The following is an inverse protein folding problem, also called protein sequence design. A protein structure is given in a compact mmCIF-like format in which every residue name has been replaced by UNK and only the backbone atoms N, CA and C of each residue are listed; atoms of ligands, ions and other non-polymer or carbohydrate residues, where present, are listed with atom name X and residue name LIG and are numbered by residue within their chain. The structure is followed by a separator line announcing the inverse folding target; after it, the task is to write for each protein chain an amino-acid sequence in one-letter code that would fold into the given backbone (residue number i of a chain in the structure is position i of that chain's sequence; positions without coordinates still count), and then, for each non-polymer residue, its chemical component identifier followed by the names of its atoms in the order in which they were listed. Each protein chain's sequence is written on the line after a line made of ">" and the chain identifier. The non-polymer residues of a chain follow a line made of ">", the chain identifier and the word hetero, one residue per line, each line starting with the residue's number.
data_IF_674879450339
#
_entry.id   IF_674879450339
#
_cell.length_a   1.000
_cell.length_b   1.000
_cell.length_c   1.000
_cell.angle_alpha   90.00
_cell.angle_beta   90.00
_cell.angle_gamma   90.00
#
_symmetry.space_group_name_H-M   'P 1'
#
loop_
_entity.id
_entity.type
_entity.pdbx_description
1 polymer ?
#
# COMPACT_ATOMS: atom_id res chain seq x y z
N UNK A 1 -54.30 13.01 -5.88
CA UNK A 1 -53.89 13.48 -5.01
C UNK A 1 -52.32 13.03 -5.67
N UNK A 2 -51.17 13.08 -5.79
CA UNK A 2 -49.84 13.12 -6.31
C UNK A 2 -49.50 12.98 -4.94
N UNK A 3 -48.76 12.19 -4.78
CA UNK A 3 -47.68 11.73 -3.89
C UNK A 3 -45.84 12.14 -4.61
N UNK A 4 -45.59 13.18 -4.20
CA UNK A 4 -44.50 13.61 -4.25
C UNK A 4 -43.04 12.63 -3.96
N UNK A 5 -42.66 12.25 -4.61
CA UNK A 5 -41.40 11.45 -4.72
C UNK A 5 -40.23 12.07 -3.26
N UNK A 6 -39.88 11.62 -2.57
CA UNK A 6 -39.10 12.37 -1.18
C UNK A 6 -37.89 12.30 -1.85
N UNK A 7 -37.03 13.54 -2.42
CA UNK A 7 -35.30 13.76 -3.05
C UNK A 7 -35.03 12.82 -2.13
N UNK A 8 -33.97 11.69 -2.69
CA UNK A 8 -33.04 11.44 -1.87
C UNK A 8 -32.18 12.16 -1.15
N UNK A 9 -31.88 12.99 -0.27
CA UNK A 9 -30.90 13.89 0.45
C UNK A 9 -29.42 12.81 0.51
N UNK A 10 -28.35 13.52 -0.58
CA UNK A 10 -27.30 12.62 -0.86
C UNK A 10 -26.53 12.99 0.46
N UNK A 11 -26.16 12.20 1.13
CA UNK A 11 -24.86 11.84 2.37
C UNK A 11 -24.07 13.74 1.99
N UNK A 12 -23.72 13.91 3.03
CA UNK A 12 -22.68 15.00 3.06
C UNK A 12 -20.87 14.40 2.54
N UNK A 13 -20.55 15.24 1.91
CA UNK A 13 -19.40 14.68 1.48
C UNK A 13 -17.97 14.59 2.43
N UNK A 14 -18.21 14.89 3.57
CA UNK A 14 -17.13 14.91 5.20
C UNK A 14 -18.19 13.60 5.68
N UNK A 15 -19.14 13.39 5.31
CA UNK A 15 -20.10 12.48 6.39
C UNK A 15 -19.04 11.32 6.87
N UNK A 16 -17.82 10.85 6.79
CA UNK A 16 -16.42 9.84 7.68
C UNK A 16 -16.05 10.57 8.76
N UNK A 17 -16.38 12.40 8.81
CA UNK A 17 -15.67 12.91 9.53
C UNK A 17 -16.62 12.98 10.88
N UNK A 18 -17.96 12.91 11.07
CA UNK A 18 -19.55 12.70 11.81
C UNK A 18 -19.46 12.05 12.69
N UNK A 19 -20.64 12.45 13.81
CA UNK A 19 -20.65 11.54 15.06
C UNK A 19 -21.55 11.07 15.05
N UNK A 20 -21.69 9.46 15.52
CA UNK A 20 -23.57 8.91 14.97
C UNK A 20 -24.32 9.29 16.02
N UNK A 21 -24.25 10.06 17.16
CA UNK A 21 -24.77 10.22 18.31
C UNK A 21 -25.00 11.57 17.80
N UNK A 22 -24.37 12.90 17.66
CA UNK A 22 -24.78 14.42 17.05
C UNK A 22 -25.31 14.48 16.18
N UNK A 23 -24.83 13.90 14.89
CA UNK A 23 -24.95 13.95 13.60
C UNK A 23 -26.10 12.90 12.44
N UNK A 24 -26.76 11.91 13.87
CA UNK A 24 -26.94 10.91 12.86
C UNK A 24 -26.17 10.06 12.17
N UNK A 25 -25.34 10.06 11.51
CA UNK A 25 -24.11 9.62 10.90
C UNK A 25 -23.13 8.94 11.41
N UNK A 26 -22.84 7.50 10.64
CA UNK A 26 -21.78 6.88 11.34
C UNK A 26 -20.74 7.13 10.95
N UNK A 27 -19.96 8.26 11.20
CA UNK A 27 -18.59 8.88 10.54
C UNK A 27 -17.84 8.36 12.36
N UNK A 28 -16.74 8.79 12.00
CA UNK A 28 -15.64 8.71 13.04
C UNK A 28 -14.88 9.83 14.05
N UNK A 29 -16.35 10.57 13.80
CA UNK A 29 -15.99 11.52 14.92
C UNK A 29 -15.11 12.33 15.05
N UNK A 30 -14.35 12.40 13.99
CA UNK A 30 -13.45 13.12 13.79
C UNK A 30 -13.22 15.18 14.48
N UNK A 31 -14.29 15.56 13.75
CA UNK A 31 -14.45 16.69 13.36
C UNK A 31 -14.81 17.06 14.94
N UNK A 32 -15.66 16.39 16.32
CA UNK A 32 -15.55 16.70 17.32
C UNK A 32 -14.40 16.91 17.98
N UNK A 33 -13.47 15.14 17.63
CA UNK A 33 -12.15 15.23 18.64
C UNK A 33 -11.63 16.53 18.31
N UNK A 34 -11.46 17.39 16.78
CA UNK A 34 -10.36 19.03 17.00
C UNK A 34 -11.46 19.56 17.92
N UNK A 35 -12.45 19.86 18.03
CA UNK A 35 -13.47 20.75 18.33
C UNK A 35 -13.00 20.78 20.14
N UNK A 36 -13.22 19.16 20.76
CA UNK A 36 -13.53 19.31 21.81
C UNK A 36 -12.12 18.83 23.05
N UNK A 37 -11.43 17.93 21.97
CA UNK A 37 -10.00 17.00 22.71
C UNK A 37 -9.11 17.53 22.59
N UNK A 38 -9.26 17.71 21.34
CA UNK A 38 -7.83 18.56 20.74
C UNK A 38 -7.52 20.36 21.20
N UNK A 39 -9.03 20.77 21.28
CA UNK A 39 -9.09 22.39 21.64
C UNK A 39 -8.09 22.71 22.86
N UNK A 40 -6.83 23.67 21.96
CA UNK A 40 -5.88 24.15 23.26
C UNK A 40 -4.87 22.87 23.31
N UNK A 41 -4.54 21.85 22.73
CA UNK A 41 -3.84 21.14 22.71
C UNK A 41 -2.40 21.45 21.55
N UNK A 42 -1.14 21.53 21.93
CA UNK A 42 -0.01 21.30 21.48
C UNK A 42 0.17 20.29 20.42
N UNK A 43 0.13 20.45 18.85
CA UNK A 43 0.56 19.20 18.36
C UNK A 43 1.87 18.75 18.00
N UNK A 44 2.32 17.70 17.94
CA UNK A 44 3.97 17.45 17.49
C UNK A 44 3.70 16.77 16.32
N UNK A 45 4.77 17.05 15.23
CA UNK A 45 4.98 16.76 14.07
C UNK A 45 5.98 15.54 14.24
N UNK A 46 5.40 14.70 13.45
CA UNK A 46 5.10 13.23 13.70
C UNK A 46 6.01 12.53 12.28
N UNK A 47 7.04 12.16 12.05
CA UNK A 47 6.49 11.42 10.56
C UNK A 47 6.42 10.00 10.43
N UNK A 48 5.53 9.78 9.17
CA UNK A 48 4.75 8.90 9.00
C UNK A 48 5.18 8.40 8.03
N UNK A 49 5.79 7.22 8.21
CA UNK A 49 6.15 6.02 6.39
C UNK A 49 4.67 5.62 5.92
N UNK A 50 4.34 5.44 4.87
CA UNK A 50 3.42 4.97 3.77
C UNK A 50 3.92 4.46 2.90
N UNK A 51 3.88 3.06 2.63
CA UNK A 51 4.30 2.35 2.46
C UNK A 51 3.05 1.42 1.34
N UNK A 52 3.55 2.32 -0.06
CA UNK A 52 2.06 2.24 -1.27
C UNK A 52 2.52 2.09 -2.51
N UNK A 53 1.65 2.49 -3.68
CA UNK A 53 2.15 2.44 -4.96
C UNK A 53 2.93 3.85 -4.95
N UNK A 54 3.26 4.73 -4.00
CA UNK A 54 3.78 5.50 -4.12
C UNK A 54 2.94 7.31 -3.50
N UNK A 55 3.17 8.18 -3.07
CA UNK A 55 2.58 9.70 -3.51
C UNK A 55 2.67 10.69 -3.92
N UNK A 56 1.96 11.58 -4.63
CA UNK A 56 2.18 12.77 -5.50
C UNK A 56 2.19 13.51 -4.50
N UNK A 57 4.00 14.10 -4.66
CA UNK A 57 4.39 15.17 -4.02
C UNK A 57 4.55 16.40 -4.61
N UNK A 58 3.40 16.88 -5.02
CA UNK A 58 3.73 18.23 -5.91
C UNK A 58 1.66 18.39 -5.78
N UNK A 59 1.06 17.47 -4.85
CA UNK A 59 -0.29 17.57 -4.60
C UNK A 59 -0.38 19.09 -3.91
N UNK A 60 -1.46 19.84 -3.96
CA UNK A 60 -1.23 21.00 -3.56
C UNK A 60 -1.58 21.22 -1.83
N UNK A 61 -2.70 20.10 -1.40
CA UNK A 61 -2.89 19.97 0.12
C UNK A 61 -2.10 19.08 0.66
N UNK A 62 -0.92 18.52 0.01
CA UNK A 62 0.63 18.22 0.77
C UNK A 62 1.54 18.35 0.77
N UNK A 63 1.45 20.26 -0.10
CA UNK A 63 2.29 21.12 0.14
C UNK A 63 2.84 21.15 1.50
N UNK A 64 3.93 21.05 2.00
CA UNK A 64 5.47 21.45 3.22
C UNK A 64 4.34 20.44 4.35
N UNK A 65 3.27 18.88 3.80
CA UNK A 65 3.39 18.31 4.80
C UNK A 65 4.33 16.77 4.05
N UNK A 66 5.09 16.71 3.00
CA UNK A 66 5.89 15.96 2.50
C UNK A 66 7.09 16.24 3.05
N UNK A 67 7.60 14.79 4.12
CA UNK A 67 8.53 14.39 4.64
C UNK A 67 10.18 14.77 3.10
N UNK A 68 11.26 15.43 4.04
CA UNK A 68 12.45 15.88 3.08
C UNK A 68 13.51 15.12 3.70
N UNK A 69 14.67 14.11 3.38
CA UNK A 69 15.35 13.61 3.61
C UNK A 69 16.60 14.81 3.73
N UNK A 70 16.75 15.36 4.94
CA UNK A 70 17.82 16.16 4.71
C UNK A 70 19.13 15.75 5.00
N UNK A 71 19.58 14.71 4.82
CA UNK A 71 21.30 14.10 4.83
C UNK A 71 21.34 14.23 3.24
N UNK A 72 20.22 14.11 2.22
CA UNK A 72 20.93 13.96 0.89
C UNK A 72 20.91 15.54 -0.04
N UNK A 73 21.93 15.88 -1.20
CA UNK A 73 21.83 16.88 -1.82
C UNK A 73 21.30 16.42 -3.10
N UNK A 74 19.88 17.58 -3.07
CA UNK A 74 19.40 16.96 -4.20
C UNK A 74 20.03 16.72 -5.81
N UNK A 75 19.64 15.88 -6.38
CA UNK A 75 20.50 15.91 -7.83
C UNK A 75 21.63 15.72 -7.98
N UNK A 76 22.16 15.20 -7.06
CA UNK A 76 24.08 14.86 -7.24
C UNK A 76 24.54 13.64 -7.70
N UNK A 77 23.24 12.70 -7.81
CA UNK A 77 23.71 11.44 -8.31
C UNK A 77 24.08 10.17 -7.42
N UNK A 78 24.37 10.49 -5.67
CA UNK A 78 25.41 9.82 -4.89
C UNK A 78 23.93 9.86 -3.80
N UNK A 79 24.39 8.77 -2.79
CA UNK A 79 24.23 8.06 -1.48
C UNK A 79 24.58 9.51 -1.05
N UNK A 80 24.30 10.20 -0.14
CA UNK A 80 24.82 11.39 0.54
C UNK A 80 25.02 10.75 1.99
N UNK A 81 24.06 10.20 2.64
CA UNK A 81 23.46 9.61 4.11
C UNK A 81 23.74 8.10 4.02
N UNK A 82 24.22 7.63 2.99
CA UNK A 82 24.79 6.33 3.29
C UNK A 82 24.21 5.11 3.19
N UNK A 83 22.49 5.45 3.16
CA UNK A 83 21.36 4.31 3.84
C UNK A 83 21.16 3.61 2.33
N UNK A 84 21.72 3.52 1.40
CA UNK A 84 21.51 2.25 0.58
C UNK A 84 20.62 2.69 -0.90
N UNK A 85 20.29 4.17 -0.94
CA UNK A 85 19.48 4.28 -2.05
C UNK A 85 20.29 6.29 -2.42
N UNK A 86 20.05 6.64 -3.30
CA UNK A 86 20.49 7.81 -4.23
C UNK A 86 19.46 8.48 -4.26
N UNK A 87 19.97 9.92 -3.91
CA UNK A 87 18.99 10.69 -4.12
C UNK A 87 17.08 10.85 -3.38
N UNK A 88 17.25 10.08 -2.99
CA UNK A 88 16.28 9.21 -1.91
C UNK A 88 14.90 10.72 -1.13
N UNK A 89 15.07 12.26 -1.42
CA UNK A 89 15.02 13.16 -1.02
C UNK A 89 13.26 13.52 -0.03
N UNK A 90 12.43 12.07 -1.50
CA UNK A 90 11.44 12.49 -0.14
C UNK A 90 10.82 11.13 -0.20
N UNK A 91 11.95 10.16 -0.03
CA UNK A 91 11.08 8.85 0.07
C UNK A 91 11.79 7.71 -1.00
N UNK A 92 11.13 6.07 -1.15
CA UNK A 92 12.10 5.61 -1.94
C UNK A 92 11.03 4.66 -3.10
N UNK A 93 11.26 4.63 -3.97
CA UNK A 93 10.74 3.36 -4.92
C UNK A 93 11.48 2.27 -5.21
N UNK A 94 10.94 1.25 -4.48
CA UNK A 94 11.25 -0.47 -4.14
C UNK A 94 10.87 -1.47 -5.90
N UNK A 95 10.15 -0.72 -6.22
CA UNK A 95 9.74 -1.43 -7.23
C UNK A 95 10.08 -0.71 -9.00
N UNK A 96 11.11 0.35 -8.50
CA UNK A 96 12.13 1.29 -9.58
C UNK A 96 13.04 0.35 -10.13
N UNK A 97 13.41 0.56 -10.79
CA UNK A 97 15.14 -0.10 -11.49
C UNK A 97 15.90 0.85 -11.31
N UNK A 98 16.66 1.15 -11.27
CA UNK A 98 18.37 1.94 -10.94
C UNK A 98 17.74 3.10 -12.21
N UNK A 99 17.18 3.20 -13.27
CA UNK A 99 16.45 4.23 -13.91
C UNK A 99 15.46 5.02 -13.66
N UNK A 100 15.19 4.55 -12.87
CA UNK A 100 14.08 5.13 -11.55
C UNK A 100 12.94 4.89 -12.74
N UNK A 101 12.54 4.37 -13.71
CA UNK A 101 11.42 3.73 -14.42
C UNK A 101 10.43 2.34 -13.21
N UNK A 102 9.05 2.17 -13.02
CA UNK A 102 8.00 1.43 -12.47
C UNK A 102 8.83 0.22 -12.90
N UNK A 103 8.46 -0.71 -12.77
CA UNK A 103 8.18 -2.07 -13.22
C UNK A 103 6.77 -2.01 -13.37
N UNK A 104 6.11 -2.10 -14.79
CA UNK A 104 4.78 -1.79 -15.06
C UNK A 104 4.08 -3.10 -14.07
N UNK A 105 4.96 -4.10 -14.57
CA UNK A 105 3.60 -5.69 -14.04
C UNK A 105 4.85 -5.99 -12.89
N UNK A 106 4.40 -6.62 -11.74
CA UNK A 106 5.28 -7.57 -11.14
C UNK A 106 4.96 -8.80 -11.59
N UNK A 107 6.11 -9.82 -11.68
CA UNK A 107 6.32 -11.10 -12.02
C UNK A 107 5.21 -11.92 -11.11
N UNK A 108 4.43 -12.67 -11.67
CA UNK A 108 2.95 -13.26 -10.77
C UNK A 108 4.20 -14.67 -10.09
N UNK A 109 3.47 -14.83 -8.71
CA UNK A 109 3.80 -15.55 -7.80
C UNK A 109 3.78 -16.83 -8.57
N UNK A 110 3.11 -16.94 -9.95
CA UNK A 110 3.37 -18.46 -10.52
C UNK A 110 4.78 -18.48 -11.37
N UNK A 111 4.87 -17.51 -11.91
CA UNK A 111 6.47 -17.16 -12.65
C UNK A 111 7.69 -17.37 -11.84
N UNK A 112 7.64 -16.55 -10.39
CA UNK A 112 8.72 -16.44 -9.28
C UNK A 112 8.45 -18.31 -9.28
N UNK A 113 7.85 -19.05 -9.08
CA UNK A 113 7.39 -20.52 -8.65
C UNK A 113 7.94 -21.49 -9.58
N UNK A 114 7.46 -20.91 -11.00
CA UNK A 114 7.77 -21.70 -11.96
C UNK A 114 9.68 -21.77 -12.10
N UNK A 115 10.45 -20.36 -12.03
CA UNK A 115 11.44 -20.24 -12.12
C UNK A 115 12.26 -20.81 -11.11
N UNK A 116 12.14 -20.76 -9.65
CA UNK A 116 12.05 -21.85 -8.67
C UNK A 116 12.70 -23.04 -8.72
N UNK A 117 11.35 -23.29 -9.22
CA UNK A 117 11.15 -25.06 -9.45
C UNK A 117 12.03 -25.37 -10.54
N UNK A 118 11.98 -24.78 -11.70
CA UNK A 118 12.64 -24.93 -13.03
C UNK A 118 13.95 -25.24 -13.33
N UNK A 119 15.09 -24.61 -11.94
CA UNK A 119 16.09 -24.59 -11.29
C UNK A 119 16.62 -26.74 -10.78
N UNK A 120 15.36 -27.10 -9.81
CA UNK A 120 15.23 -28.61 -9.31
C UNK A 120 15.06 -28.92 -10.24
N UNK A 121 13.84 -28.83 -11.03
CA UNK A 121 13.38 -30.14 -12.01
C UNK A 121 13.18 -29.86 -13.56
N UNK A 122 13.25 -28.61 -13.76
CA UNK A 122 13.81 -28.26 -15.72
C UNK A 122 14.38 -29.25 -16.45
N UNK A 123 15.57 -30.32 -15.83
CA UNK A 123 16.20 -31.03 -16.25
C UNK A 123 15.22 -32.67 -16.59
N UNK A 124 14.33 -32.37 -15.73
CA UNK A 124 13.74 -34.04 -15.54
C UNK A 124 13.30 -34.44 -16.84
N UNK A 125 13.30 -35.64 -17.63
CA UNK A 125 12.67 -35.86 -19.15
C UNK A 125 10.94 -36.34 -18.29
N UNK A 126 10.41 -36.68 -19.15
CA UNK A 126 8.91 -36.98 -18.44
C UNK A 126 9.10 -38.40 -18.32
N UNK A 127 9.82 -39.36 -18.91
CA UNK A 127 9.59 -40.77 -18.49
C UNK A 127 10.11 -41.34 -17.38
N UNK A 128 9.10 -41.84 -16.08
CA UNK A 128 9.09 -42.34 -15.40
C UNK A 128 9.33 -41.02 -14.46
N UNK A 129 7.97 -39.99 -13.59
CA UNK A 129 8.12 -39.83 -12.67
C UNK A 129 6.64 -40.35 -11.89
N UNK A 130 7.33 -41.30 -11.27
CA UNK A 130 6.25 -42.55 -10.77
C UNK A 130 5.53 -41.22 -9.26
N UNK A 131 4.34 -42.34 -9.04
CA UNK A 131 3.37 -41.34 -8.15
C UNK A 131 3.99 -40.81 -6.54
N UNK A 132 5.37 -40.80 -6.68
CA UNK A 132 5.73 -40.38 -5.67
C UNK A 132 6.25 -38.96 -5.60
N UNK A 133 6.18 -38.63 -6.86
CA UNK A 133 6.84 -36.98 -6.80
C UNK A 133 5.38 -36.10 -6.45
N UNK A 134 4.45 -36.55 -6.88
CA UNK A 134 2.86 -35.85 -7.07
C UNK A 134 2.71 -35.31 -5.60
N UNK A 135 3.13 -36.54 -4.45
CA UNK A 135 2.69 -36.29 -3.05
C UNK A 135 3.56 -35.12 -2.39
N UNK A 136 4.95 -35.06 -2.54
CA UNK A 136 5.96 -34.06 -2.20
C UNK A 136 5.78 -32.24 -2.56
N UNK A 137 4.18 -32.12 -3.76
CA UNK A 137 4.30 -30.83 -3.71
C UNK A 137 3.45 -30.01 -2.92
N UNK A 138 4.34 -28.74 -2.15
CA UNK A 138 3.14 -27.71 -1.74
C UNK A 138 2.03 -27.46 -2.21
N UNK A 139 1.82 -27.62 -3.30
CA UNK A 139 0.39 -26.86 -4.07
C UNK A 139 -0.99 -28.08 -3.33
N UNK A 140 -0.20 -29.28 -3.35
CA UNK A 140 -1.48 -30.05 -2.70
C UNK A 140 -1.79 -29.90 -1.02
N UNK A 141 -0.80 -29.74 -0.32
CA UNK A 141 -1.12 -29.33 1.04
C UNK A 141 -2.34 -28.01 1.00
N UNK A 142 -2.22 -27.20 0.58
CA UNK A 142 -2.96 -25.90 0.60
C UNK A 142 -4.28 -26.69 0.60
N UNK A 143 -4.77 -27.45 -0.40
CA UNK A 143 -5.79 -28.18 -0.43
C UNK A 143 -6.39 -29.27 0.38
N UNK A 144 -5.42 -30.01 1.34
CA UNK A 144 -6.21 -30.23 2.63
C UNK A 144 -6.64 -29.28 3.90
N UNK A 145 -6.37 -27.99 4.14
CA UNK A 145 -6.59 -26.93 5.10
C UNK A 145 -7.41 -25.85 5.05
N UNK A 146 -8.36 -26.21 3.64
CA UNK A 146 -9.86 -25.47 3.85
C UNK A 146 -10.82 -26.69 4.00
N UNK A 147 -11.14 -27.14 5.07
CA UNK A 147 -12.22 -28.23 5.26
C UNK A 147 -12.45 -28.77 6.68
N UNK A 148 -12.58 -27.35 7.59
CA UNK A 148 -13.53 -27.58 8.79
C UNK A 148 -13.77 -26.18 9.10
#
# INVERSE_FOLDING_TARGET
>A
MGVAAQEKEKSPENWFNLDPIQDNLRGMSTEKTYQELLKGKQGRTIVVAVIDSGVDITHEDLQGKIWINTKEIPNNGKDDDKNGFVDDLNGWNFIGGKDGKNVEQDSYELTREYVRLNEKFGKIHHQKVGNRVIKDSPLQREKFAISA
#
